data_IF_211239174923
#
_entry.id   IF_211239174923
#
_cell.length_a   1.000
_cell.length_b   1.000
_cell.length_c   1.000
_cell.angle_alpha   90.00
_cell.angle_beta   90.00
_cell.angle_gamma   90.00
#
_symmetry.space_group_name_H-M   'P 1'
#
loop_
_entity.id
_entity.type
_entity.pdbx_description
1 polymer ?
#
# COMPACT_ATOMS: atom_id res chain seq x y z
N UNK A 1 -17.11 9.86 -16.29
CA UNK A 1 -17.19 8.44 -16.74
C UNK A 1 -15.80 8.17 -15.91
N UNK A 2 -14.63 8.70 -15.26
CA UNK A 2 -14.09 8.47 -14.86
C UNK A 2 -14.68 7.54 -13.44
N UNK A 3 -15.40 8.36 -12.85
CA UNK A 3 -16.08 7.27 -11.34
C UNK A 3 -16.92 6.37 -11.72
N UNK A 4 -17.50 5.96 -12.84
CA UNK A 4 -18.17 4.68 -13.01
C UNK A 4 -16.98 3.49 -13.48
N UNK A 5 -16.27 4.08 -14.11
CA UNK A 5 -15.14 2.94 -14.31
C UNK A 5 -14.62 2.34 -12.96
N UNK A 6 -14.42 3.61 -11.75
CA UNK A 6 -14.25 2.93 -10.52
C UNK A 6 -15.01 2.01 -9.98
N UNK A 7 -16.57 2.56 -10.45
CA UNK A 7 -17.47 2.09 -9.32
C UNK A 7 -17.23 0.05 -10.37
N UNK A 8 -17.29 0.04 -11.88
CA UNK A 8 -16.90 -0.82 -12.16
C UNK A 8 -15.94 -1.85 -11.69
N UNK A 9 -14.52 -1.63 -11.88
CA UNK A 9 -13.67 -2.12 -11.11
C UNK A 9 -13.66 -2.10 -9.73
N UNK A 10 -14.54 -1.79 -8.92
CA UNK A 10 -14.92 -2.16 -7.61
C UNK A 10 -15.44 -3.50 -7.45
N UNK A 11 -16.53 -3.68 -8.32
CA UNK A 11 -17.47 -4.75 -8.35
C UNK A 11 -16.53 -5.86 -9.07
N UNK A 12 -15.43 -5.58 -10.14
CA UNK A 12 -15.04 -6.67 -10.61
C UNK A 12 -14.00 -7.20 -9.46
N UNK A 13 -13.01 -6.52 -8.34
CA UNK A 13 -12.52 -6.40 -7.60
C UNK A 13 -13.15 -7.60 -6.33
N UNK A 14 -14.57 -7.15 -6.37
CA UNK A 14 -15.25 -8.15 -5.40
C UNK A 14 -15.55 -9.26 -5.80
N UNK A 15 -15.66 -9.49 -6.96
CA UNK A 15 -15.75 -10.80 -7.98
C UNK A 15 -14.73 -11.48 -8.25
N UNK A 16 -13.52 -10.95 -7.42
CA UNK A 16 -12.51 -11.85 -8.12
C UNK A 16 -11.72 -11.99 -9.22
N UNK A 17 -12.37 -10.73 -9.68
CA UNK A 17 -12.08 -10.94 -11.89
C UNK A 17 -10.63 -9.46 -11.22
N UNK A 18 -9.59 -10.44 -10.52
CA UNK A 18 -9.07 -8.99 -10.60
C UNK A 18 -7.62 -8.75 -11.82
N UNK A 19 -7.70 -9.24 -13.01
CA UNK A 19 -6.95 -9.04 -13.92
C UNK A 19 -8.32 -7.51 -14.98
N UNK A 20 -9.29 -8.00 -14.73
CA UNK A 20 -10.38 -6.83 -15.28
C UNK A 20 -10.46 -5.91 -14.60
N UNK A 21 -10.73 -5.98 -13.08
CA UNK A 21 -10.22 -4.92 -12.20
C UNK A 21 -9.23 -4.01 -12.50
N UNK A 22 -8.12 -4.51 -12.76
CA UNK A 22 -6.76 -3.83 -12.72
C UNK A 22 -6.91 -3.10 -13.97
N UNK A 23 -7.61 -3.31 -15.23
CA UNK A 23 -7.58 -2.74 -16.67
C UNK A 23 -8.14 -1.94 -16.55
N UNK A 24 -9.52 -1.83 -16.30
CA UNK A 24 -10.66 -1.13 -15.81
C UNK A 24 -10.35 0.57 -14.84
N UNK A 25 -9.73 0.43 -13.69
CA UNK A 25 -9.54 0.96 -12.62
C UNK A 25 -8.04 1.69 -13.32
N UNK A 26 -7.33 1.07 -13.76
CA UNK A 26 -5.97 1.45 -14.91
C UNK A 26 -6.45 2.65 -16.17
N UNK A 27 -7.79 2.29 -16.81
CA UNK A 27 -8.45 3.19 -17.60
C UNK A 27 -9.22 4.33 -17.12
N UNK A 28 -9.52 4.35 -15.57
CA UNK A 28 -10.27 5.05 -14.83
C UNK A 28 -9.40 6.21 -14.67
N UNK A 29 -7.77 6.37 -14.22
CA UNK A 29 -7.27 6.85 -13.55
C UNK A 29 -6.36 7.76 -14.87
N UNK A 30 -6.56 7.12 -15.96
CA UNK A 30 -6.03 7.56 -17.46
C UNK A 30 -6.77 8.74 -17.79
N UNK A 31 -8.84 8.15 -17.78
CA UNK A 31 -9.45 9.26 -18.15
C UNK A 31 -9.53 10.07 -17.00
N UNK A 32 -9.73 10.31 -15.85
CA UNK A 32 -9.74 11.32 -14.62
C UNK A 32 -8.28 11.99 -14.68
N UNK A 33 -7.52 11.45 -14.78
CA UNK A 33 -5.71 12.55 -15.17
C UNK A 33 -6.41 13.45 -16.20
N UNK A 34 -6.26 12.73 -17.92
CA UNK A 34 -6.41 13.33 -18.84
C UNK A 34 -7.71 14.60 -18.59
N UNK A 35 -8.93 14.19 -17.97
CA UNK A 35 -10.35 15.17 -17.76
C UNK A 35 -9.87 16.09 -16.86
N UNK A 36 -8.60 16.21 -16.40
CA UNK A 36 -8.59 17.02 -15.33
C UNK A 36 -8.96 16.78 -13.61
N UNK A 37 -10.01 15.86 -13.80
CA UNK A 37 -10.82 14.76 -12.48
C UNK A 37 -9.69 14.55 -11.39
N UNK A 38 -8.75 14.97 -10.67
CA UNK A 38 -7.47 14.83 -9.88
C UNK A 38 -8.66 13.66 -8.56
N UNK A 39 -9.51 13.98 -8.56
CA UNK A 39 -9.99 13.31 -7.31
C UNK A 39 -10.63 11.82 -7.66
N UNK A 40 -11.09 11.80 -8.93
CA UNK A 40 -11.49 10.45 -9.94
C UNK A 40 -10.13 9.90 -9.72
N UNK A 41 -9.09 10.36 -10.46
CA UNK A 41 -7.46 9.86 -10.62
C UNK A 41 -7.52 9.37 -9.05
N UNK A 42 -7.41 10.23 -8.34
CA UNK A 42 -6.83 9.64 -6.94
C UNK A 42 -7.50 8.13 -6.20
N UNK A 43 -9.03 8.44 -6.06
CA UNK A 43 -9.76 7.85 -5.92
C UNK A 43 -9.71 6.28 -6.69
N UNK A 44 -9.35 6.58 -8.32
CA UNK A 44 -9.03 5.16 -8.89
C UNK A 44 -7.29 4.55 -8.27
N UNK A 45 -7.20 5.23 -7.79
CA UNK A 45 -5.55 5.09 -7.60
C UNK A 45 -5.43 4.21 -6.03
N UNK A 46 -6.23 4.39 -4.98
CA UNK A 46 -6.57 3.90 -3.90
C UNK A 46 -7.31 2.56 -3.93
N UNK A 47 -8.30 2.22 -5.03
CA UNK A 47 -8.79 1.06 -5.02
C UNK A 47 -7.77 0.13 -5.95
N UNK A 48 -7.15 0.51 -7.24
CA UNK A 48 -6.37 -0.11 -7.71
C UNK A 48 -4.94 -1.00 -6.83
N UNK A 49 -4.23 0.06 -5.86
CA UNK A 49 -3.62 0.01 -4.75
C UNK A 49 -4.13 -1.40 -3.66
N UNK A 50 -5.46 -0.91 -3.91
CA UNK A 50 -6.67 -2.07 -2.46
C UNK A 50 -6.19 -3.33 -3.27
N UNK A 51 -6.29 -3.39 -4.44
CA UNK A 51 -6.68 -4.59 -5.42
C UNK A 51 -5.09 -5.22 -5.63
N UNK A 52 -4.20 -4.77 -6.14
CA UNK A 52 -2.78 -4.74 -5.78
C UNK A 52 -2.30 -5.37 -4.65
N UNK A 53 -2.78 -5.11 -3.64
CA UNK A 53 -3.03 -5.70 -1.80
C UNK A 53 -3.49 -7.07 -1.96
N UNK A 54 -4.27 -7.20 -2.44
CA UNK A 54 -5.39 -8.41 -2.62
C UNK A 54 -4.80 -9.84 -3.36
N UNK A 55 -4.03 -9.08 -4.41
CA UNK A 55 -3.15 -10.02 -5.64
C UNK A 55 -1.80 -10.27 -4.81
N UNK A 56 -1.33 -9.31 -3.99
CA UNK A 56 0.01 -9.90 -3.15
C UNK A 56 1.24 -8.30 -4.26
N UNK A 57 0.94 -7.81 -5.01
CA UNK A 57 1.59 -6.84 -5.61
C UNK A 57 1.65 -6.12 -4.74
N UNK A 58 2.76 -6.05 -3.65
CA UNK A 58 2.86 -4.93 -2.65
C UNK A 58 3.85 -3.66 -3.18
N UNK A 59 4.80 -3.84 -4.19
CA UNK A 59 5.40 -3.25 -4.93
C UNK A 59 4.84 -2.28 -5.69
N UNK A 60 3.46 -2.70 -6.64
CA UNK A 60 2.93 -2.23 -7.11
C UNK A 60 1.55 -1.09 -6.24
N UNK A 61 1.03 -2.06 -5.15
CA UNK A 61 0.41 -1.15 -3.81
C UNK A 61 0.76 -0.14 -3.67
N UNK A 62 2.15 -0.49 -3.26
CA UNK A 62 2.85 0.98 -2.61
C UNK A 62 3.03 2.29 -3.38
N UNK A 63 3.52 2.10 -4.74
CA UNK A 63 3.63 3.13 -5.39
C UNK A 63 2.71 3.52 -5.70
N UNK A 64 1.29 3.19 -5.94
CA UNK A 64 0.35 3.74 -6.41
C UNK A 64 -0.55 4.47 -5.03
N UNK A 65 -0.42 3.83 -3.19
CA UNK A 65 -0.97 3.96 -2.60
C UNK A 65 0.23 5.64 -2.10
N UNK A 66 0.84 5.70 -2.40
CA UNK A 66 2.18 6.47 -2.15
C UNK A 66 1.93 7.79 -3.39
N UNK A 67 1.74 7.73 -4.12
CA UNK A 67 1.29 8.40 -5.43
C UNK A 67 -0.94 8.91 -5.00
N UNK A 68 -1.85 8.09 -5.35
CA UNK A 68 -2.86 8.14 -4.47
C UNK A 68 -2.67 9.56 -3.45
N UNK A 69 -1.99 9.28 -2.15
CA UNK A 69 -1.45 10.36 -0.91
C UNK A 69 -1.45 11.42 -1.58
N UNK A 70 -0.25 11.62 -1.90
CA UNK A 70 0.37 12.73 -2.74
C UNK A 70 -0.41 14.11 -3.41
N UNK A 71 -1.50 13.34 -4.33
CA UNK A 71 -2.35 13.75 -5.07
C UNK A 71 -3.78 13.97 -4.31
N UNK A 72 -4.15 13.26 -3.11
CA UNK A 72 -5.12 13.78 -2.34
C UNK A 72 -5.17 15.27 -1.34
N UNK A 73 -3.71 14.44 -0.68
CA UNK A 73 -2.99 15.67 -0.19
C UNK A 73 -3.12 17.06 -0.63
N UNK A 74 -2.90 17.45 -2.25
CA UNK A 74 -3.16 18.14 -2.94
C UNK A 74 -3.87 18.89 -3.21
N UNK A 75 -4.98 18.04 -3.10
CA UNK A 75 -6.33 18.40 -3.70
C UNK A 75 -7.13 19.39 -2.23
N UNK A 76 -6.56 18.80 -1.03
CA UNK A 76 -7.35 19.52 0.21
C UNK A 76 -8.37 18.36 0.81
N UNK A 77 -8.63 17.17 0.07
CA UNK A 77 -9.57 16.29 0.28
C UNK A 77 -8.79 15.49 1.65
N UNK A 78 -9.22 15.86 2.74
CA UNK A 78 -9.09 15.38 3.93
C UNK A 78 -8.83 13.98 4.81
N UNK A 79 -10.37 13.65 4.23
CA UNK A 79 -10.65 11.93 4.39
C UNK A 79 -10.02 11.05 3.56
N UNK A 80 -9.93 11.66 1.99
CA UNK A 80 -9.34 10.73 0.97
C UNK A 80 -7.78 10.57 1.32
N UNK A 81 -7.47 11.83 1.47
CA UNK A 81 -5.80 12.20 1.96
C UNK A 81 -5.59 11.23 3.38
N UNK A 82 -6.41 10.64 4.72
CA UNK A 82 -6.26 10.12 5.76
C UNK A 82 -6.68 8.16 5.01
N UNK A 83 -7.46 8.23 4.52
CA UNK A 83 -7.74 7.01 3.61
C UNK A 83 -6.27 6.34 3.11
N UNK A 84 -5.78 7.47 2.47
CA UNK A 84 -4.49 6.86 1.70
C UNK A 84 -3.06 6.61 2.83
N UNK A 85 -3.56 7.73 3.58
CA UNK A 85 -1.76 7.67 4.46
C UNK A 85 -2.52 6.60 5.26
N UNK A 86 -3.47 5.61 5.90
CA UNK A 86 -3.55 4.44 6.09
C UNK A 86 -2.81 3.25 5.22
N UNK A 87 -3.49 3.39 4.16
CA UNK A 87 -3.44 2.42 3.22
C UNK A 87 -1.62 1.98 2.37
N UNK A 88 -0.87 3.28 3.21
CA UNK A 88 0.12 3.35 2.38
C UNK A 88 1.31 3.04 3.82
N UNK A 89 0.27 3.32 5.25
CA UNK A 89 0.96 2.50 5.70
C UNK A 89 0.58 1.53 5.98
N UNK A 90 -0.03 0.57 5.86
CA UNK A 90 -0.53 -1.22 5.34
C UNK A 90 0.92 -1.82 4.50
N UNK A 91 0.92 -1.23 3.41
CA UNK A 91 1.77 -1.35 2.12
C UNK A 91 3.27 -1.13 2.81
N UNK A 92 3.56 -0.08 3.49
CA UNK A 92 5.12 -0.03 3.90
C UNK A 92 5.54 -1.18 4.89
N UNK A 93 4.05 -1.70 5.87
CA UNK A 93 4.38 -2.98 6.52
C UNK A 93 4.65 -4.16 5.72
N UNK A 94 3.80 -4.17 4.99
CA UNK A 94 4.32 -5.56 3.84
C UNK A 94 5.59 -5.61 2.74
N UNK A 95 5.81 -3.96 3.03
CA UNK A 95 6.84 -3.87 1.63
C UNK A 95 8.66 -3.63 2.95
N UNK A 96 7.97 -4.08 4.25
CA UNK A 96 9.47 -4.42 5.07
C UNK A 96 10.30 -3.35 5.58
N UNK A 97 9.06 -2.07 5.96
CA UNK A 97 9.37 -1.00 6.11
C UNK A 97 8.24 -0.40 7.62
N UNK A 98 8.21 -1.45 8.65
CA UNK A 98 6.93 -1.07 8.95
C UNK A 98 7.26 -0.41 10.49
N UNK A 99 8.18 -0.13 10.81
CA UNK A 99 8.33 1.59 11.44
C UNK A 99 7.71 2.71 10.51
N UNK A 100 8.05 3.11 9.55
CA UNK A 100 7.51 4.30 8.94
C UNK A 100 5.87 4.22 8.86
N UNK A 101 5.37 2.52 8.48
CA UNK A 101 3.89 2.54 8.93
C UNK A 101 3.36 2.97 10.19
N UNK A 102 4.41 2.42 11.19
CA UNK A 102 3.49 2.12 12.65
C UNK A 102 3.52 3.76 12.58
N UNK A 103 4.21 4.61 12.52
CA UNK A 103 4.31 6.69 12.17
C UNK A 103 2.96 6.96 11.68
N UNK A 104 2.88 6.14 10.39
CA UNK A 104 1.44 6.95 9.79
C UNK A 104 0.04 6.64 10.20
N UNK A 105 -0.05 5.20 10.75
CA UNK A 105 -0.68 4.77 11.81
C UNK A 105 -0.95 5.56 12.91
N UNK A 106 -0.20 6.13 13.61
CA UNK A 106 -0.30 6.67 14.55
C UNK A 106 -0.83 8.52 14.59
N UNK A 107 0.36 8.76 13.14
CA UNK A 107 -0.86 10.24 12.60
C UNK A 107 -1.92 10.13 12.03
N UNK A 108 -2.78 9.04 11.16
CA UNK A 108 -3.67 8.71 11.10
C UNK A 108 -4.91 8.58 12.18
N UNK A 109 -4.83 8.21 13.56
CA UNK A 109 -5.23 7.91 14.58
C UNK A 109 -5.65 9.45 14.97
N UNK A 110 -4.72 10.32 15.09
CA UNK A 110 -4.79 11.42 15.73
C UNK A 110 -5.97 12.59 15.06
N UNK A 111 -4.99 12.96 13.91
CA UNK A 111 -5.38 13.51 12.92
C UNK A 111 -7.05 13.26 12.16
N UNK A 112 -7.38 12.31 12.10
CA UNK A 112 -8.67 11.41 12.08
C UNK A 112 -9.77 11.51 13.07
N UNK A 113 -9.44 11.89 14.01
CA UNK A 113 -10.36 11.97 15.10
C UNK A 113 -10.42 13.45 15.60
N UNK A 114 -9.63 14.50 14.87
CA UNK A 114 -10.27 16.03 15.16
C UNK A 114 -10.85 15.95 13.97
N UNK A 115 -11.13 15.31 12.91
CA UNK A 115 -11.86 15.60 11.70
C UNK A 115 -13.48 14.48 11.80
N UNK A 116 -13.09 13.66 12.78
CA UNK A 116 -14.62 12.60 13.15
C UNK A 116 -14.42 11.56 11.75
N UNK A 117 -13.05 11.39 11.43
CA UNK A 117 -12.37 10.18 10.33
C UNK A 117 -11.99 8.80 11.66
N UNK A 118 -12.67 7.78 11.07
CA UNK A 118 -11.71 6.62 12.04
C UNK A 118 -12.08 5.69 10.76
N UNK A 119 -10.64 5.16 10.19
CA UNK A 119 -10.53 4.22 8.83
C UNK A 119 -11.25 3.06 9.83
N UNK A 120 -11.26 2.10 11.18
CA UNK A 120 -11.74 0.93 11.47
C UNK A 120 -13.24 1.04 11.21
N UNK A 121 -14.10 1.90 11.00
CA UNK A 121 -15.63 2.07 10.90
C UNK A 121 -16.05 1.94 9.78
N UNK A 122 -14.77 2.77 8.82
CA UNK A 122 -14.75 3.21 7.04
C UNK A 122 -14.61 2.12 6.54
N UNK A 123 -13.60 1.46 6.46
CA UNK A 123 -13.19 0.22 5.80
C UNK A 123 -12.28 -0.71 7.22
N UNK A 124 -13.87 -1.61 7.55
CA UNK A 124 -13.07 -2.79 8.75
C UNK A 124 -12.24 -3.18 8.13
N UNK A 125 -12.26 -3.84 7.04
CA UNK A 125 -11.19 -5.46 6.73
C UNK A 125 -10.12 -4.50 6.45
N UNK A 126 -10.18 -3.60 5.48
CA UNK A 126 -8.85 -2.50 4.80
C UNK A 126 -7.83 -2.65 6.06
N UNK A 127 -8.72 -1.41 7.01
CA UNK A 127 -7.78 -1.05 7.67
C UNK A 127 -7.04 -2.09 8.56
N UNK A 128 -8.19 -3.13 9.46
CA UNK A 128 -7.47 -4.55 10.33
C UNK A 128 -6.40 -5.03 9.32
N UNK A 129 -6.25 -5.57 7.83
CA UNK A 129 -5.23 -5.76 7.02
C UNK A 129 -4.00 -4.66 7.41
N UNK A 130 -3.99 -3.43 6.72
CA UNK A 130 -3.20 -2.33 7.00
C UNK A 130 -2.14 -2.61 8.41
N UNK A 131 -3.39 -2.48 9.77
CA UNK A 131 -2.80 -2.32 10.78
C UNK A 131 -2.04 -3.77 11.25
N UNK A 132 -2.82 -4.93 10.73
CA UNK A 132 -1.57 -6.14 11.09
C UNK A 132 -0.18 -6.29 10.05
N UNK A 133 -0.28 -5.94 9.79
CA UNK A 133 0.41 -6.48 8.44
C UNK A 133 1.48 -4.99 8.91
N UNK A 134 1.78 -3.88 9.60
CA UNK A 134 2.86 -2.91 10.59
C UNK A 134 2.99 -3.86 11.57
N UNK A 135 2.00 -4.23 12.39
CA UNK A 135 2.04 -4.65 13.99
C UNK A 135 2.79 -6.14 14.25
N UNK A 136 2.21 -7.03 13.28
CA UNK A 136 3.05 -7.97 12.96
C UNK A 136 4.37 -8.04 12.81
N UNK A 137 5.08 -7.34 12.17
CA UNK A 137 6.70 -6.84 12.03
C UNK A 137 7.27 -6.26 12.70
N UNK A 138 6.67 -6.00 13.93
CA UNK A 138 7.22 -5.07 15.31
C UNK A 138 7.31 -5.51 16.44
N UNK A 139 7.61 -5.52 17.75
CA UNK A 139 7.82 -5.37 18.67
C UNK A 139 6.71 -4.92 19.36
N UNK A 140 5.84 -5.03 20.54
CA UNK A 140 5.34 -4.36 21.04
C UNK A 140 6.00 -2.62 21.66
N UNK A 141 6.80 -2.86 22.30
CA UNK A 141 7.59 -1.58 22.26
C UNK A 141 7.75 -0.78 21.13
N UNK A 142 8.56 -1.38 20.22
CA UNK A 142 8.74 -0.55 18.89
C UNK A 142 7.57 0.28 18.33
N UNK A 143 6.72 -0.71 18.11
CA UNK A 143 5.18 -0.19 17.29
C UNK A 143 5.06 0.86 18.36
N UNK A 144 4.54 0.26 19.86
CA UNK A 144 4.08 1.37 20.73
C UNK A 144 5.02 2.55 20.23
N UNK A 145 5.94 2.78 20.14
CA UNK A 145 7.46 4.17 20.53
C UNK A 145 7.00 4.75 19.23
N UNK A 146 7.11 3.96 17.90
CA UNK A 146 7.04 4.61 16.26
C UNK A 146 5.24 4.93 16.16
N UNK A 147 4.24 4.72 16.82
CA UNK A 147 2.97 5.13 17.05
C UNK A 147 2.82 5.89 17.68
N UNK A 148 3.08 6.32 18.47
CA UNK A 148 3.66 7.22 19.68
C UNK A 148 4.05 8.39 19.60
N UNK A 149 5.68 8.08 18.13
CA UNK A 149 5.85 10.02 17.29
C UNK A 149 5.05 9.93 16.23
N UNK A 150 4.16 8.86 15.57
CA UNK A 150 3.22 9.45 14.54
C UNK A 150 2.20 10.14 14.87
N UNK A 151 1.56 9.58 15.91
CA UNK A 151 0.45 10.44 16.64
C UNK A 151 0.95 11.90 17.30
N UNK A 152 2.41 12.71 17.15
CA UNK A 152 2.38 13.81 17.41
C UNK A 152 2.42 14.67 15.75
N UNK A 153 2.80 14.17 14.87
CA UNK A 153 2.74 14.55 13.54
C UNK A 153 1.88 15.13 13.34
N UNK A 154 2.03 16.67 12.72
CA UNK A 154 1.12 17.65 12.01
C UNK A 154 1.18 17.10 10.84
N UNK A 155 0.15 17.53 9.83
CA UNK A 155 -0.21 17.24 8.27
C UNK A 155 1.15 17.37 7.52
N UNK A 156 1.82 18.50 7.91
CA UNK A 156 3.11 18.83 6.83
C UNK A 156 4.57 18.35 7.42
N UNK A 157 4.27 17.76 8.61
CA UNK A 157 5.45 16.79 8.79
C UNK A 157 4.60 15.04 8.23
N UNK A 158 3.58 14.45 7.86
CA UNK A 158 3.17 13.93 7.81
C UNK A 158 3.56 13.99 5.80
N UNK A 159 3.57 14.85 5.27
CA UNK A 159 3.60 15.16 4.06
C UNK A 159 5.31 15.32 3.72
N UNK A 160 6.14 15.64 5.02
CA UNK A 160 7.50 15.58 4.45
C UNK A 160 8.10 13.96 4.80
N UNK A 161 7.13 13.41 5.91
CA UNK A 161 7.28 11.78 5.78
C UNK A 161 7.01 10.92 4.68
N UNK A 162 6.20 11.14 3.63
CA UNK A 162 5.85 10.40 2.65
C UNK A 162 7.02 11.08 1.51
N UNK A 163 7.39 12.31 1.62
CA UNK A 163 8.18 12.51 0.58
C UNK A 163 9.68 12.26 0.98
N UNK A 164 9.99 11.67 1.78
CA UNK A 164 11.15 11.17 1.98
C UNK A 164 11.59 9.72 1.55
N UNK A 165 10.31 9.06 1.08
CA UNK A 165 10.06 7.47 1.09
C UNK A 165 10.85 7.16 -0.20
N UNK A 166 11.81 6.07 -0.39
CA UNK A 166 11.68 5.81 -1.39
C UNK A 166 10.91 5.24 -2.37
N UNK A 167 11.76 5.56 -3.96
CA UNK A 167 10.87 4.96 -4.90
C UNK A 167 10.71 3.57 -5.38
N UNK A 168 9.72 3.11 -5.34
CA UNK A 168 9.31 1.85 -5.56
C UNK A 168 10.18 0.54 -6.25
N UNK A 169 11.13 1.22 -7.14
CA UNK A 169 12.05 0.91 -7.84
C UNK A 169 13.56 0.29 -7.52
N UNK A 170 13.36 0.91 -5.49
CA UNK A 170 14.80 0.60 -5.04
C UNK A 170 14.38 -0.58 -4.32
N UNK A 171 13.54 -1.41 -4.25
CA UNK A 171 13.52 -2.83 -3.72
C UNK A 171 13.80 -3.94 -4.62
N UNK A 172 15.36 -3.86 -4.51
CA UNK A 172 15.88 -5.12 -4.88
C UNK A 172 15.83 -6.63 -5.45
N UNK A 173 16.03 -6.79 -6.58
CA UNK A 173 16.16 -7.58 -7.64
C UNK A 173 16.73 -9.17 -6.81
N UNK A 174 15.93 -9.90 -5.74
CA UNK A 174 16.11 -11.38 -5.33
C UNK A 174 15.72 -11.95 -6.13
N UNK A 175 15.96 -11.87 -7.32
CA UNK A 175 15.86 -12.97 -8.54
C UNK A 175 17.28 -14.11 -7.83
N UNK A 176 16.81 -15.11 -7.18
CA UNK A 176 17.67 -16.34 -6.59
C UNK A 176 18.11 -16.66 -7.87
N UNK A 177 19.86 -16.73 -8.07
CA UNK A 177 20.35 -17.02 -9.30
C UNK A 177 20.54 -18.71 -9.32
N UNK A 178 19.63 -19.43 -10.25
CA UNK A 178 19.91 -20.98 -9.56
C UNK A 178 21.12 -21.60 -9.95
N UNK A 179 21.78 -21.11 -10.52
CA UNK A 179 23.12 -21.25 -11.44
C UNK A 179 24.57 -20.97 -10.99
N UNK A 180 25.01 -21.21 -9.89
CA UNK A 180 26.29 -21.52 -9.35
C UNK A 180 26.83 -22.47 -9.00
N UNK A 181 26.74 -24.05 -8.97
CA UNK A 181 27.14 -25.20 -8.15
C UNK A 181 27.30 -26.09 -8.83
N UNK A 182 28.04 -26.24 -9.84
CA UNK A 182 28.67 -27.06 -10.32
C UNK A 182 29.92 -27.73 -9.97
N UNK A 183 29.51 -28.85 -9.39
CA UNK A 183 30.57 -30.06 -8.69
C UNK A 183 30.15 -31.45 -9.70
N UNK A 184 30.88 -31.37 -10.84
CA UNK A 184 31.16 -32.72 -11.04
C UNK A 184 32.07 -33.49 -10.69
N UNK A 185 31.90 -35.24 -10.90
CA UNK A 185 32.21 -36.20 -10.65
C UNK A 185 32.99 -36.73 -9.32
N UNK A 186 33.06 -37.95 -8.73
CA UNK A 186 32.65 -38.98 -9.01
C UNK A 186 32.35 -40.00 -8.43
N UNK A 187 32.26 -41.36 -8.70
CA UNK A 187 32.44 -42.79 -8.35
C UNK A 187 31.80 -43.35 -7.16
N UNK A 188 31.31 -44.37 -7.41
CA UNK A 188 30.70 -46.25 -7.18
C UNK A 188 29.19 -45.72 -6.64
N UNK A 189 28.34 -46.25 -7.01
CA UNK A 189 28.32 -48.07 -7.67
C UNK A 189 28.62 -48.98 -5.85
N UNK A 190 27.45 -49.46 -5.50
CA UNK A 190 27.50 -50.49 -4.72
C UNK A 190 25.45 -50.47 -4.81
N UNK A 191 25.20 -52.12 -6.44
CA UNK A 191 24.21 -52.79 -6.11
C UNK A 191 24.68 -54.15 -5.24
N UNK A 192 23.55 -54.53 -4.72
CA UNK A 192 22.98 -55.96 -4.06
C UNK A 192 24.03 -56.45 -2.81
N UNK A 193 23.16 -56.29 -1.66
CA UNK A 193 22.55 -57.62 -1.60
C UNK A 193 21.37 -57.61 -0.73
#
# INVERSE_FOLDING_TARGET
>A
MAEALIIVGFVERISGAATAAAATLDESIRVGTRAGFGWSASSGRWMRANLAVDVADYADAYRLARRGTVDLDAQGDVTGWLAGVELLAGTLGMTGRPGDGAMLLGAVGTLGRQVGYQPEQMDPMGSRRNVAAVRERLSVDVFKAAFGQGARLSRDQVRELVARLPDAADGGSGRADPAAGGYGADDKIYRAR
#
